data_IF_516265923361
#
_entry.id   IF_516265923361
#
_cell.length_a   1.000
_cell.length_b   1.000
_cell.length_c   1.000
_cell.angle_alpha   90.00
_cell.angle_beta   90.00
_cell.angle_gamma   90.00
#
_symmetry.space_group_name_H-M   'P 1'
#
loop_
_entity.id
_entity.type
_entity.pdbx_description
1 polymer ?
#
# COMPACT_ATOMS: atom_id res chain seq x y z
N UNK A 1 -22.43 80.14 -22.77
CA UNK A 1 -20.67 80.38 -23.04
C UNK A 1 -20.59 80.26 -21.29
N UNK A 2 -20.23 79.28 -20.85
CA UNK A 2 -19.07 79.12 -19.22
C UNK A 2 -18.77 78.29 -19.19
N UNK A 3 -17.03 78.10 -19.15
CA UNK A 3 -16.40 77.09 -19.42
C UNK A 3 -15.85 76.88 -17.78
N UNK A 4 -16.15 75.95 -17.45
CA UNK A 4 -15.08 75.00 -16.43
C UNK A 4 -14.33 74.45 -16.24
N UNK A 5 -13.33 75.27 -15.51
CA UNK A 5 -12.03 75.06 -15.29
C UNK A 5 -11.97 73.60 -14.34
N UNK A 6 -11.35 72.45 -14.28
CA UNK A 6 -10.61 71.28 -13.85
C UNK A 6 -9.64 71.37 -13.10
N UNK A 7 -9.30 71.57 -11.93
CA UNK A 7 -8.30 71.51 -11.04
C UNK A 7 -7.91 69.93 -10.70
N UNK A 8 -6.80 69.64 -10.99
CA UNK A 8 -6.23 67.88 -10.73
C UNK A 8 -5.31 68.55 -9.51
N UNK A 9 -5.90 67.44 -8.72
CA UNK A 9 -5.29 67.36 -6.68
C UNK A 9 -4.70 66.10 -7.29
N UNK A 10 -3.20 65.97 -7.66
CA UNK A 10 -2.30 64.63 -7.16
C UNK A 10 -2.53 64.19 -5.77
N UNK A 11 -3.34 63.03 -5.42
CA UNK A 11 -3.38 62.35 -3.98
C UNK A 11 -1.83 61.68 -4.57
N UNK A 12 -1.08 62.04 -3.59
CA UNK A 12 -0.06 60.63 -3.43
C UNK A 12 0.25 59.71 -2.32
N UNK A 13 -0.19 58.23 -2.71
CA UNK A 13 -0.59 57.48 -1.98
C UNK A 13 0.97 56.36 -1.32
N UNK A 14 0.69 56.51 -0.65
CA UNK A 14 2.28 55.74 0.02
C UNK A 14 1.71 54.55 0.34
N UNK A 15 2.14 53.53 -0.76
CA UNK A 15 1.51 52.26 -0.15
C UNK A 15 2.67 51.85 0.48
N UNK A 16 2.48 51.48 1.72
CA UNK A 16 3.56 50.77 2.96
C UNK A 16 3.27 49.06 2.55
N UNK A 17 4.17 48.55 1.90
CA UNK A 17 4.69 47.31 1.62
C UNK A 17 4.93 46.73 3.08
N UNK A 18 3.86 45.84 3.76
CA UNK A 18 4.04 45.13 4.92
C UNK A 18 5.16 44.15 4.59
N UNK A 19 6.16 43.93 5.00
CA UNK A 19 7.40 43.22 4.82
C UNK A 19 6.60 41.74 5.87
N UNK A 20 6.34 41.09 5.79
CA UNK A 20 5.83 39.46 6.41
C UNK A 20 7.88 38.88 7.05
N UNK A 21 7.59 39.21 8.49
CA UNK A 21 9.32 38.16 8.57
C UNK A 21 8.54 37.00 8.47
N UNK A 22 9.70 35.97 7.96
CA UNK A 22 10.03 34.95 8.07
C UNK A 22 10.20 34.37 9.33
N UNK A 23 9.04 33.62 10.35
CA UNK A 23 9.19 33.03 11.20
C UNK A 23 10.66 32.41 11.09
N UNK A 24 11.66 32.05 12.30
CA UNK A 24 12.41 31.14 12.17
C UNK A 24 12.56 29.37 12.50
N UNK A 25 12.84 28.53 11.56
CA UNK A 25 12.47 27.51 11.20
C UNK A 25 13.81 26.44 12.35
N UNK A 26 12.54 25.81 12.77
CA UNK A 26 13.50 24.89 13.99
C UNK A 26 13.90 23.66 13.09
N UNK A 27 14.81 22.77 13.70
CA UNK A 27 15.16 21.86 12.80
C UNK A 27 14.85 20.76 13.94
N UNK A 28 14.28 19.34 13.15
CA UNK A 28 14.06 17.95 14.19
C UNK A 28 14.84 16.84 13.28
N UNK A 29 15.76 16.12 13.93
CA UNK A 29 15.89 14.83 13.72
C UNK A 29 15.26 13.40 14.14
N UNK A 30 15.38 12.37 13.23
CA UNK A 30 15.27 11.29 13.67
C UNK A 30 15.58 10.35 12.45
N UNK A 31 14.97 8.58 13.06
CA UNK A 31 14.62 7.71 11.65
C UNK A 31 13.53 7.29 11.86
N UNK A 32 13.34 6.79 10.85
CA UNK A 32 11.94 5.95 10.04
C UNK A 32 12.72 4.02 10.03
N UNK A 33 12.02 3.48 11.10
CA UNK A 33 12.39 2.19 11.03
C UNK A 33 11.29 1.38 10.60
N UNK A 34 10.93 0.24 10.20
CA UNK A 34 10.53 -1.03 9.17
C UNK A 34 10.46 -2.15 10.34
N UNK A 35 10.23 -2.90 10.55
CA UNK A 35 9.83 -4.68 11.34
C UNK A 35 10.21 -5.56 10.57
N UNK A 36 9.79 -5.58 9.16
CA UNK A 36 9.83 -6.26 8.16
C UNK A 36 10.87 -6.90 7.13
N UNK A 37 11.19 -8.07 7.52
CA UNK A 37 12.94 -8.76 6.92
C UNK A 37 12.48 -7.91 5.22
N UNK A 38 11.70 -7.52 4.88
CA UNK A 38 11.52 -7.26 3.20
C UNK A 38 12.67 -6.18 2.79
N UNK A 39 12.90 -6.38 1.57
CA UNK A 39 13.56 -5.10 0.18
C UNK A 39 12.41 -4.46 0.32
N UNK A 40 13.12 -2.89 0.47
CA UNK A 40 12.20 -1.93 0.05
C UNK A 40 12.56 -1.70 -1.36
N UNK A 41 11.66 -1.67 -2.29
CA UNK A 41 11.56 -1.60 -3.79
C UNK A 41 11.83 -0.45 -4.03
N UNK A 42 12.64 -0.64 -5.31
CA UNK A 42 13.62 0.53 -5.99
C UNK A 42 12.45 1.70 -5.88
N UNK A 43 12.88 2.99 -5.99
CA UNK A 43 11.77 4.31 -6.10
C UNK A 43 10.90 4.12 -4.83
N UNK A 44 11.26 3.38 -3.75
CA UNK A 44 10.74 3.87 -2.33
C UNK A 44 10.90 5.34 -1.89
N UNK A 45 9.82 5.98 -1.38
CA UNK A 45 9.86 7.62 -1.09
C UNK A 45 9.73 7.73 0.60
N UNK A 46 9.97 8.45 1.19
CA UNK A 46 9.45 8.56 2.95
C UNK A 46 9.09 10.03 2.61
N UNK A 47 7.92 9.75 3.15
CA UNK A 47 7.55 11.31 3.50
C UNK A 47 7.49 11.34 5.20
N UNK A 48 7.98 12.52 6.14
CA UNK A 48 7.98 12.80 7.60
C UNK A 48 7.27 13.92 7.39
N UNK A 49 5.34 14.08 8.26
CA UNK A 49 5.11 15.05 8.34
C UNK A 49 5.03 15.31 9.99
N UNK A 50 5.14 16.94 10.54
CA UNK A 50 4.66 16.98 11.68
C UNK A 50 2.89 17.57 11.67
N UNK A 51 2.48 17.22 12.33
CA UNK A 51 0.91 17.32 11.89
C UNK A 51 0.36 17.68 13.64
N UNK A 52 -0.52 19.23 13.50
CA UNK A 52 -1.05 19.96 14.54
C UNK A 52 -2.49 18.89 14.90
N UNK A 53 -2.31 18.09 15.91
CA UNK A 53 -3.61 17.34 16.47
C UNK A 53 -4.09 17.71 17.41
N UNK A 54 -4.29 19.05 18.26
CA UNK A 54 -4.74 20.19 18.77
C UNK A 54 -6.36 19.71 19.08
N UNK A 55 -6.66 19.36 17.82
CA UNK A 55 -8.55 19.06 17.44
C UNK A 55 -9.00 17.94 16.92
N UNK A 56 -9.54 17.32 17.95
CA UNK A 56 -9.72 15.94 18.15
C UNK A 56 -10.94 15.37 16.52
N UNK A 57 -11.71 16.40 16.41
CA UNK A 57 -12.84 16.49 15.28
C UNK A 57 -11.94 16.66 13.76
N UNK A 58 -11.17 17.27 13.61
CA UNK A 58 -10.50 18.18 12.76
C UNK A 58 -9.90 17.37 11.84
N UNK A 59 -9.71 17.51 10.55
CA UNK A 59 -8.35 17.03 10.23
C UNK A 59 -6.87 17.40 10.75
N UNK A 60 -6.65 16.93 11.09
CA UNK A 60 -4.80 17.39 11.10
C UNK A 60 -4.26 18.42 10.31
N UNK A 61 -3.55 19.27 11.19
CA UNK A 61 -3.15 20.23 9.98
C UNK A 61 -1.11 19.89 10.20
N UNK A 62 -0.53 19.74 8.41
CA UNK A 62 0.68 19.48 8.14
C UNK A 62 1.15 20.77 8.42
N UNK A 63 1.84 20.98 9.38
CA UNK A 63 3.15 22.35 9.76
C UNK A 63 4.20 22.22 9.09
N UNK A 64 4.66 20.91 8.64
CA UNK A 64 6.01 20.47 8.17
C UNK A 64 6.19 19.44 7.51
N UNK A 65 6.71 19.48 6.44
CA UNK A 65 6.68 18.23 5.41
C UNK A 65 8.32 18.17 5.19
N UNK A 66 8.49 16.92 5.31
CA UNK A 66 10.37 16.25 4.16
C UNK A 66 10.08 14.80 3.79
N UNK A 67 10.41 15.27 2.35
CA UNK A 67 10.27 13.95 1.83
C UNK A 67 11.75 13.80 0.78
N UNK A 68 12.22 12.21 0.71
CA UNK A 68 13.13 11.97 0.66
C UNK A 68 13.10 10.68 -0.16
N UNK A 69 14.21 10.00 -1.11
CA UNK A 69 14.31 8.85 -1.29
C UNK A 69 15.20 8.12 -1.01
N UNK A 70 14.05 6.82 -0.58
CA UNK A 70 15.28 5.47 0.37
C UNK A 70 16.25 5.15 -0.38
N UNK A 71 17.43 5.28 -0.31
CA UNK A 71 18.62 4.45 -1.06
C UNK A 71 19.39 3.45 -0.32
N UNK A 72 18.99 2.96 0.51
CA UNK A 72 19.52 2.06 1.37
C UNK A 72 18.18 1.53 2.48
N UNK A 73 18.05 0.01 2.77
CA UNK A 73 17.33 -0.46 3.61
C UNK A 73 18.37 -0.19 4.94
N UNK A 74 17.37 -0.51 5.74
CA UNK A 74 17.87 -0.28 7.28
C UNK A 74 17.29 1.21 7.90
N UNK A 75 17.33 1.41 9.28
CA UNK A 75 17.19 2.52 9.81
C UNK A 75 17.26 4.00 8.76
N UNK A 76 15.99 4.65 8.34
CA UNK A 76 16.26 5.79 7.55
C UNK A 76 16.02 6.91 7.83
N UNK A 77 17.32 8.00 8.10
CA UNK A 77 17.17 9.26 9.10
C UNK A 77 16.39 10.08 8.08
N UNK A 78 16.19 11.16 8.84
CA UNK A 78 15.30 12.23 8.40
C UNK A 78 15.46 13.64 8.91
N UNK A 79 15.11 14.63 8.54
CA UNK A 79 15.24 15.74 8.89
C UNK A 79 14.22 16.74 8.94
N UNK A 80 13.57 17.65 9.50
CA UNK A 80 12.42 18.00 9.06
C UNK A 80 12.62 19.03 9.53
N UNK A 81 12.32 20.44 8.86
CA UNK A 81 12.18 21.85 9.43
C UNK A 81 10.75 22.31 9.41
N UNK A 82 10.30 22.83 10.83
CA UNK A 82 9.26 23.40 11.36
C UNK A 82 8.93 24.73 11.86
N UNK A 83 8.33 25.23 12.28
CA UNK A 83 7.94 26.66 12.68
C UNK A 83 7.78 26.42 14.40
N UNK A 84 8.13 27.39 15.29
CA UNK A 84 8.33 27.54 16.75
C UNK A 84 6.91 26.47 16.98
N UNK A 85 7.22 25.52 17.80
CA UNK A 85 5.51 24.89 18.36
C UNK A 85 4.96 25.65 19.39
N UNK A 86 3.69 25.86 19.54
CA UNK A 86 3.27 26.84 20.48
C UNK A 86 2.69 25.73 21.60
N UNK A 87 2.93 26.45 23.44
CA UNK A 87 2.77 25.43 24.40
C UNK A 87 1.41 25.37 24.20
N UNK A 88 0.65 24.34 24.90
CA UNK A 88 -0.80 24.07 25.20
C UNK A 88 -1.13 23.16 23.85
N UNK A 89 -0.82 23.18 22.51
CA UNK A 89 -1.13 22.53 21.68
C UNK A 89 -0.47 21.13 21.49
N UNK A 90 -1.30 19.93 20.86
CA UNK A 90 -0.81 18.55 20.77
C UNK A 90 -0.26 18.34 19.29
N UNK A 91 1.00 18.26 18.96
CA UNK A 91 1.32 17.57 17.55
C UNK A 91 2.04 16.33 17.96
N UNK A 92 1.77 15.77 16.68
CA UNK A 92 2.42 14.44 15.98
C UNK A 92 3.18 14.49 14.97
N UNK A 93 4.02 13.53 14.67
CA UNK A 93 4.86 13.18 13.74
C UNK A 93 4.31 12.08 12.78
N UNK A 94 4.25 11.74 11.53
CA UNK A 94 3.40 11.12 10.80
C UNK A 94 4.53 10.78 9.76
N UNK A 95 5.10 9.59 9.03
CA UNK A 95 5.96 8.97 8.44
C UNK A 95 5.03 7.42 7.58
N UNK A 96 5.15 7.87 6.38
CA UNK A 96 4.96 7.40 5.65
C UNK A 96 6.05 6.51 4.18
N UNK A 97 5.86 5.57 3.78
CA UNK A 97 6.79 5.16 2.69
C UNK A 97 6.06 4.82 1.53
N UNK A 98 5.67 5.42 0.24
CA UNK A 98 5.60 4.90 -1.14
C UNK A 98 6.23 4.81 -2.16
N UNK A 99 5.57 4.06 -3.28
CA UNK A 99 5.90 3.96 -4.13
C UNK A 99 5.09 4.04 -5.41
N UNK A 100 5.22 5.25 -6.06
CA UNK A 100 4.66 6.12 -6.86
C UNK A 100 3.50 6.75 -6.04
N UNK A 101 2.00 6.20 -6.26
CA UNK A 101 0.98 6.28 -5.58
C UNK A 101 0.59 5.26 -4.48
N UNK A 102 1.15 4.15 -4.42
CA UNK A 102 1.01 2.92 -3.52
C UNK A 102 1.83 3.09 -2.12
N UNK A 103 0.95 3.48 -1.03
CA UNK A 103 1.29 3.58 0.19
C UNK A 103 1.80 1.07 0.66
N UNK A 104 3.16 2.00 0.96
CA UNK A 104 3.40 0.56 1.52
C UNK A 104 3.78 0.44 3.10
N UNK A 105 3.96 1.15 3.75
CA UNK A 105 4.28 1.40 5.31
C UNK A 105 3.63 2.93 5.69
N UNK A 106 3.07 3.15 7.24
CA UNK A 106 2.77 4.06 8.09
C UNK A 106 2.98 4.36 9.07
N UNK A 107 2.82 4.77 10.39
CA UNK A 107 2.74 4.84 11.30
C UNK A 107 2.09 4.56 12.28
N UNK A 108 2.74 3.57 13.32
CA UNK A 108 1.64 3.16 14.12
C UNK A 108 1.80 3.92 15.57
N UNK A 109 0.67 4.15 15.98
CA UNK A 109 0.31 5.25 17.34
C UNK A 109 0.91 6.38 16.99
N UNK A 110 0.81 6.80 17.95
CA UNK A 110 1.31 8.58 18.38
C UNK A 110 2.66 8.29 18.58
N UNK A 111 3.17 9.61 17.76
CA UNK A 111 4.53 9.45 17.73
C UNK A 111 4.62 11.59 18.15
N UNK A 112 4.92 11.57 19.31
CA UNK A 112 5.25 13.05 19.37
C UNK A 112 6.67 14.19 18.88
N UNK A 113 7.09 15.29 19.15
CA UNK A 113 8.32 15.67 18.46
C UNK A 113 9.32 15.23 19.61
N UNK A 114 9.28 15.03 20.76
CA UNK A 114 9.63 14.30 21.81
C UNK A 114 10.32 12.60 21.34
N UNK A 115 9.63 12.41 20.64
CA UNK A 115 9.99 10.57 19.96
C UNK A 115 9.92 10.61 18.60
N UNK A 116 10.63 11.43 18.23
CA UNK A 116 11.34 11.73 17.08
C UNK A 116 11.94 10.50 16.34
N UNK A 117 11.96 9.13 17.12
CA UNK A 117 12.10 8.01 16.35
C UNK A 117 10.73 7.13 16.06
N UNK A 118 10.22 6.57 14.53
CA UNK A 118 9.50 6.39 14.24
C UNK A 118 9.25 5.17 13.55
N UNK A 119 8.63 4.17 14.29
CA UNK A 119 8.33 2.77 13.53
C UNK A 119 7.25 2.78 13.25
N UNK A 120 7.61 2.44 11.69
CA UNK A 120 5.76 2.28 10.44
C UNK A 120 6.14 0.96 10.45
N UNK A 121 4.82 0.57 10.03
CA UNK A 121 3.94 -0.88 10.14
C UNK A 121 3.67 -1.08 8.51
N UNK A 122 3.66 -2.16 8.24
CA UNK A 122 2.88 -2.04 6.40
C UNK A 122 1.90 -1.88 6.66
N UNK A 123 1.00 -1.09 5.79
CA UNK A 123 -0.36 -0.77 5.51
C UNK A 123 -0.62 -2.00 4.76
N UNK A 124 -1.38 -3.13 5.39
CA UNK A 124 -2.17 -4.09 4.08
C UNK A 124 -2.88 -3.42 3.03
N UNK A 125 -2.21 -3.80 2.20
CA UNK A 125 -3.33 -3.48 0.65
C UNK A 125 -4.45 -3.72 0.90
N UNK A 126 -5.52 -2.79 0.25
CA UNK A 126 -6.77 -2.99 1.11
C UNK A 126 -7.47 -3.78 0.55
N UNK A 127 -7.82 -4.69 1.82
CA UNK A 127 -8.64 -6.28 1.83
C UNK A 127 -9.13 -6.33 0.74
N UNK A 128 -8.77 -7.00 -0.76
CA UNK A 128 -9.71 -6.70 -1.40
C UNK A 128 -11.11 -7.17 -0.90
N UNK A 129 -12.06 -6.37 -1.34
CA UNK A 129 -13.38 -6.91 -1.23
C UNK A 129 -13.93 -7.97 -1.86
N UNK A 130 -13.27 -8.48 -2.93
CA UNK A 130 -13.19 -8.96 -4.25
C UNK A 130 -12.43 -10.27 -4.54
N UNK A 131 -12.94 -11.09 -4.79
CA UNK A 131 -11.87 -12.40 -5.74
C UNK A 131 -11.16 -12.28 -6.94
N UNK A 132 -11.96 -10.91 -7.77
CA UNK A 132 -11.17 -10.94 -9.17
C UNK A 132 -10.00 -10.12 -8.79
N UNK A 133 -8.84 -10.38 -10.15
CA UNK A 133 -7.82 -10.05 -9.91
C UNK A 133 -6.61 -11.26 -10.19
N UNK A 134 -5.41 -10.87 -9.88
CA UNK A 134 -4.09 -11.60 -9.89
C UNK A 134 -3.77 -12.07 -8.61
N UNK A 135 -3.45 -13.15 -8.62
CA UNK A 135 -3.35 -13.54 -7.06
C UNK A 135 -2.02 -14.84 -7.13
N UNK A 136 -0.86 -14.80 -6.38
CA UNK A 136 -0.02 -15.43 -6.17
C UNK A 136 -0.20 -16.95 -4.97
N UNK A 137 0.17 -18.24 -5.33
CA UNK A 137 -0.58 -18.80 -4.16
C UNK A 137 0.46 -19.01 -3.18
N UNK A 138 0.22 -19.15 -2.04
CA UNK A 138 0.91 -18.83 -0.59
C UNK A 138 1.01 -20.50 -0.42
N UNK A 139 -0.13 -21.13 0.23
CA UNK A 139 -0.18 -22.67 0.70
C UNK A 139 -1.50 -23.12 -0.60
N UNK A 140 -1.17 -24.57 -0.60
CA UNK A 140 -2.24 -25.77 -0.99
C UNK A 140 -2.08 -27.13 0.10
N UNK A 141 -3.43 -27.30 0.16
CA UNK A 141 -3.83 -28.41 1.45
C UNK A 141 -3.04 -28.02 2.96
N UNK A 142 -3.39 -26.43 3.31
CA UNK A 142 -3.01 -25.61 4.65
C UNK A 142 -1.57 -26.16 4.12
N UNK A 143 -0.77 -26.37 3.83
CA UNK A 143 0.40 -26.29 3.21
C UNK A 143 1.44 -24.99 3.12
N UNK A 144 2.24 -24.38 3.43
CA UNK A 144 2.92 -23.41 2.61
C UNK A 144 3.45 -24.07 1.62
N UNK A 145 3.52 -23.39 0.21
CA UNK A 145 4.37 -23.58 -0.68
C UNK A 145 5.96 -23.61 -0.27
N UNK A 146 6.25 -24.16 -0.86
CA UNK A 146 8.51 -24.64 -0.68
C UNK A 146 8.77 -23.58 -2.04
N UNK A 147 9.86 -22.75 -1.82
CA UNK A 147 10.35 -21.75 -3.02
C UNK A 147 10.19 -22.35 -4.33
N UNK A 148 10.20 -21.87 -4.84
CA UNK A 148 9.68 -22.46 -6.52
C UNK A 148 10.45 -21.12 -7.66
N UNK A 149 10.99 -21.24 -8.45
CA UNK A 149 11.42 -20.29 -9.21
C UNK A 149 10.71 -19.47 -10.08
N UNK A 150 9.63 -19.77 -10.14
CA UNK A 150 8.13 -19.31 -10.60
C UNK A 150 6.91 -19.84 -9.65
N UNK A 151 6.15 -18.90 -8.86
CA UNK A 151 5.58 -19.19 -7.63
C UNK A 151 3.93 -19.27 -9.13
N UNK A 152 3.02 -20.17 -8.38
CA UNK A 152 2.00 -20.48 -9.10
C UNK A 152 1.07 -19.38 -9.32
N UNK A 153 0.22 -18.97 -10.12
CA UNK A 153 -0.89 -17.55 -10.26
C UNK A 153 -1.93 -18.06 -10.79
N UNK A 154 -3.38 -17.17 -9.91
CA UNK A 154 -4.54 -17.22 -10.40
C UNK A 154 -5.21 -16.09 -10.57
N UNK A 155 -5.48 -15.94 -11.69
CA UNK A 155 -6.46 -14.89 -12.33
C UNK A 155 -8.10 -14.94 -12.40
N UNK A 156 -8.81 -14.53 -11.41
CA UNK A 156 -10.31 -14.27 -11.50
C UNK A 156 -10.68 -13.17 -12.33
N UNK A 157 -11.12 -13.40 -13.79
CA UNK A 157 -11.88 -11.99 -14.57
C UNK A 157 -13.48 -11.93 -14.24
N UNK A 158 -13.91 -10.60 -13.90
CA UNK A 158 -15.10 -10.57 -13.88
C UNK A 158 -16.35 -11.58 -14.67
N UNK A 159 -15.60 -11.45 -16.03
CA UNK A 159 -16.84 -12.19 -17.12
C UNK A 159 -16.64 -13.78 -16.60
N UNK A 160 -15.99 -14.05 -15.75
CA UNK A 160 -15.81 -15.64 -15.21
C UNK A 160 -14.87 -16.20 -15.68
N UNK A 161 -13.62 -15.47 -16.83
CA UNK A 161 -12.79 -16.32 -17.19
C UNK A 161 -11.29 -16.31 -16.25
N UNK A 162 -11.19 -17.53 -15.97
CA UNK A 162 -9.56 -18.35 -15.37
C UNK A 162 -9.14 -18.18 -15.88
N UNK A 163 -7.40 -17.58 -15.76
CA UNK A 163 -6.28 -18.01 -16.29
C UNK A 163 -4.93 -18.18 -15.00
N UNK A 164 -4.07 -18.89 -15.92
CA UNK A 164 -3.33 -18.42 -14.81
C UNK A 164 -1.78 -19.32 -15.04
N UNK A 165 -1.09 -19.55 -13.95
CA UNK A 165 0.27 -20.83 -14.04
C UNK A 165 0.18 -21.30 -12.81
N UNK A 166 0.52 -22.73 -13.04
CA UNK A 166 0.11 -23.91 -11.97
C UNK A 166 1.11 -24.00 -11.46
N UNK A 167 2.40 -23.65 -11.78
CA UNK A 167 3.58 -24.35 -11.05
C UNK A 167 4.54 -25.08 -12.26
N UNK A 168 4.00 -25.79 -13.03
CA UNK A 168 4.75 -25.95 -14.52
C UNK A 168 3.74 -25.63 -16.10
N UNK A 169 2.70 -25.98 -15.46
CA UNK A 169 1.45 -25.32 -16.58
C UNK A 169 0.53 -23.90 -16.94
N UNK A 170 0.62 -23.43 -18.03
CA UNK A 170 -0.71 -22.61 -18.47
C UNK A 170 -2.28 -23.46 -17.72
N UNK A 171 -2.54 -22.16 -16.98
CA UNK A 171 -3.87 -22.98 -16.09
C UNK A 171 -5.24 -22.11 -17.55
N UNK A 172 -5.81 -22.48 -17.72
CA UNK A 172 -7.08 -22.03 -18.84
C UNK A 172 -8.37 -22.33 -17.89
N UNK A 173 -9.15 -21.73 -17.90
CA UNK A 173 -10.87 -22.46 -17.55
C UNK A 173 -11.73 -20.98 -16.84
N UNK A 174 -12.86 -21.63 -16.65
CA UNK A 174 -14.09 -20.66 -16.20
C UNK A 174 -14.57 -20.88 -15.14
N UNK A 175 -15.01 -19.59 -13.93
CA UNK A 175 -15.90 -20.10 -12.50
C UNK A 175 -16.84 -19.07 -12.53
N UNK A 176 -17.75 -19.73 -11.73
CA UNK A 176 -19.14 -18.67 -12.09
C UNK A 176 -19.06 -18.48 -10.18
N UNK A 177 -19.16 -16.86 -9.54
CA UNK A 177 -18.83 -16.64 -8.95
C UNK A 177 -20.43 -15.43 -8.80
N UNK A 178 -20.83 -16.01 -6.85
CA UNK A 178 -22.14 -15.55 -7.01
C UNK A 178 -22.15 -15.60 -5.67
N UNK A 179 -21.62 -13.82 -4.77
CA UNK A 179 -21.95 -13.36 -3.73
C UNK A 179 -20.09 -14.07 -3.31
N UNK A 180 -20.16 -15.21 -1.77
CA UNK A 180 -19.11 -15.92 -1.81
C UNK A 180 -18.94 -17.28 -1.62
N UNK A 181 -19.43 -17.31 -2.66
CA UNK A 181 -19.65 -18.86 -3.50
C UNK A 181 -18.94 -18.61 -5.12
N UNK A 182 -18.03 -19.81 -5.35
CA UNK A 182 -17.33 -19.97 -6.45
C UNK A 182 -16.92 -21.44 -6.62
N UNK A 183 -17.33 -21.45 -7.85
CA UNK A 183 -17.45 -22.67 -8.82
C UNK A 183 -16.60 -23.01 -10.09
N UNK A 184 -15.27 -23.66 -9.99
CA UNK A 184 -14.46 -23.76 -11.14
C UNK A 184 -15.38 -24.70 -11.77
N UNK A 185 -15.01 -24.26 -13.25
CA UNK A 185 -15.35 -25.62 -14.48
C UNK A 185 -14.09 -26.36 -14.58
N UNK A 186 -13.87 -27.47 -14.55
CA UNK A 186 -12.91 -27.94 -15.19
C UNK A 186 -11.77 -26.96 -16.10
N UNK A 187 -10.46 -27.17 -15.21
CA UNK A 187 -9.47 -26.46 -16.02
C UNK A 187 -8.75 -26.94 -17.12
N UNK A 188 -8.55 -26.32 -17.95
CA UNK A 188 -7.84 -27.35 -19.30
C UNK A 188 -6.17 -26.54 -18.62
N UNK A 189 -5.16 -27.32 -18.78
CA UNK A 189 -3.73 -26.83 -19.02
C UNK A 189 -2.73 -27.34 -20.12
N UNK A 190 -2.07 -27.26 -19.92
CA UNK A 190 -0.85 -27.55 -21.58
C UNK A 190 -0.02 -28.75 -20.88
N UNK A 191 0.45 -29.43 -21.56
CA UNK A 191 1.22 -30.26 -21.29
C UNK A 191 3.08 -30.26 -21.19
N UNK A 192 2.99 -29.18 -20.53
CA UNK A 192 5.12 -29.71 -20.68
C UNK A 192 5.45 -30.46 -19.23
N UNK A 193 6.54 -30.73 -19.75
CA UNK A 193 7.38 -31.44 -18.32
C UNK A 193 8.31 -30.38 -17.92
N UNK A 194 8.18 -29.92 -16.54
CA UNK A 194 9.16 -29.68 -15.21
C UNK A 194 10.22 -30.50 -14.97
N UNK A 195 10.98 -29.64 -14.44
CA UNK A 195 11.89 -30.12 -13.69
C UNK A 195 11.78 -29.65 -12.22
N UNK A 196 11.68 -30.55 -11.21
CA UNK A 196 11.29 -30.61 -9.37
C UNK A 196 9.90 -30.51 -9.13
N UNK A 197 9.48 -29.61 -8.64
CA UNK A 197 8.24 -29.75 -7.78
C UNK A 197 7.08 -29.40 -8.46
N UNK A 198 7.54 -29.00 -9.81
CA UNK A 198 6.25 -27.93 -10.50
C UNK A 198 5.26 -28.74 -10.39
N UNK A 199 5.56 -29.99 -11.02
CA UNK A 199 4.19 -30.83 -11.53
C UNK A 199 3.45 -31.31 -10.60
N UNK A 200 3.97 -31.61 -9.16
CA UNK A 200 3.24 -31.89 -7.81
C UNK A 200 2.55 -31.24 -7.72
N UNK A 201 2.78 -29.65 -7.44
CA UNK A 201 2.00 -28.45 -7.10
C UNK A 201 1.12 -28.27 -7.83
N UNK A 202 1.64 -28.41 -9.33
CA UNK A 202 0.00 -28.01 -10.39
C UNK A 202 -0.85 -28.90 -10.19
N UNK A 203 -0.72 -30.59 -9.80
CA UNK A 203 -1.49 -31.00 -9.80
C UNK A 203 -2.90 -31.12 -8.27
N UNK A 204 -2.09 -30.89 -7.64
CA UNK A 204 -2.61 -30.25 -6.10
C UNK A 204 -3.16 -29.38 -6.48
N UNK A 205 -2.86 -28.25 -6.76
CA UNK A 205 -4.11 -27.29 -7.15
C UNK A 205 -4.67 -27.09 -8.25
N UNK A 206 -4.93 -28.29 -9.14
CA UNK A 206 -6.21 -28.09 -10.28
C UNK A 206 -6.94 -28.72 -9.25
N UNK A 207 -6.60 -30.00 -8.64
CA UNK A 207 -7.37 -30.93 -7.88
C UNK A 207 -8.11 -29.99 -6.68
N UNK A 208 -7.88 -29.14 -5.75
CA UNK A 208 -8.05 -28.12 -5.24
C UNK A 208 -9.36 -27.18 -5.81
N UNK A 209 -8.74 -27.29 -7.18
CA UNK A 209 -9.64 -25.65 -7.28
C UNK A 209 -11.20 -26.73 -7.90
N UNK A 210 -11.23 -28.16 -8.37
CA UNK A 210 -12.36 -28.79 -8.54
C UNK A 210 -12.90 -29.11 -7.45
N UNK A 211 -12.80 -28.84 -5.68
CA UNK A 211 -13.07 -28.91 -4.32
C UNK A 211 -13.56 -27.94 -3.92
N UNK A 212 -13.44 -26.45 -4.91
CA UNK A 212 -13.79 -25.11 -4.24
C UNK A 212 -14.85 -24.84 -4.15
N UNK A 213 -15.96 -24.32 -3.28
CA UNK A 213 -17.07 -23.81 -3.28
C UNK A 213 -17.51 -22.72 -2.63
N UNK A 214 -16.08 -21.47 -2.08
CA UNK A 214 -16.73 -20.32 -1.35
C UNK A 214 -15.11 -19.94 -1.57
N UNK A 215 -15.26 -18.48 -1.23
CA UNK A 215 -14.10 -17.60 -1.32
C UNK A 215 -14.23 -16.89 0.26
N UNK A 216 -13.29 -16.17 0.70
CA UNK A 216 -13.09 -15.02 1.71
C UNK A 216 -11.85 -14.52 1.33
N UNK A 217 -11.71 -12.99 1.51
CA UNK A 217 -10.82 -12.57 2.22
C UNK A 217 -10.46 -12.53 3.36
N UNK A 218 -9.26 -12.80 4.23
CA UNK A 218 -8.38 -12.57 5.15
C UNK A 218 -8.67 -11.08 6.07
N UNK A 219 -8.32 -11.23 7.21
CA UNK A 219 -7.84 -9.23 7.70
C UNK A 219 -6.49 -8.77 7.11
N UNK A 220 -5.52 -9.30 6.38
CA UNK A 220 -4.48 -9.41 6.03
C UNK A 220 -4.45 -9.09 4.38
N UNK A 221 -5.63 -9.01 3.39
CA UNK A 221 -6.00 -9.19 2.81
C UNK A 221 -5.82 -10.51 1.54
N UNK A 222 -5.48 -11.42 2.36
CA UNK A 222 -5.34 -12.79 1.63
C UNK A 222 -7.01 -13.63 0.88
N UNK A 223 -6.51 -13.48 -0.10
CA UNK A 223 -7.60 -14.71 -0.75
C UNK A 223 -7.78 -16.10 -0.67
N UNK A 224 -8.50 -16.41 0.37
CA UNK A 224 -8.99 -17.66 0.49
C UNK A 224 -10.03 -18.44 -0.22
N UNK A 225 -9.84 -20.19 -0.66
CA UNK A 225 -10.63 -20.46 -1.43
C UNK A 225 -11.02 -22.10 -0.17
N UNK A 226 -12.29 -22.55 -0.56
CA UNK A 226 -12.57 -23.00 0.54
C UNK A 226 -13.39 -23.78 0.30
N UNK A 227 -13.20 -25.10 0.40
CA UNK A 227 -14.48 -26.30 0.59
C UNK A 227 -15.09 -26.15 0.93
N UNK A 228 -16.60 -27.11 0.38
CA UNK A 228 -17.74 -27.14 1.10
C UNK A 228 -17.82 -27.16 2.50
N UNK A 229 -16.83 -27.64 3.40
CA UNK A 229 -17.03 -27.73 4.39
C UNK A 229 -16.62 -26.62 5.92
N UNK A 230 -16.14 -25.67 4.90
CA UNK A 230 -14.93 -24.42 5.07
C UNK A 230 -13.95 -24.38 5.26
N UNK A 231 -12.72 -25.53 4.74
CA UNK A 231 -12.00 -25.97 4.69
C UNK A 231 -11.00 -25.18 3.57
N UNK A 232 -10.00 -24.80 4.35
CA UNK A 232 -9.39 -23.53 3.50
C UNK A 232 -8.01 -24.39 2.79
N UNK A 233 -8.69 -24.44 1.55
CA UNK A 233 -8.04 -25.45 0.33
C UNK A 233 -6.83 -24.84 -0.51
N UNK A 234 -6.58 -23.64 -0.49
CA UNK A 234 -5.62 -22.68 -1.41
C UNK A 234 -5.83 -21.05 -0.67
N UNK A 235 -4.46 -20.81 -0.48
CA UNK A 235 -4.37 -19.17 0.38
C UNK A 235 -3.44 -18.69 -0.43
N UNK A 236 -3.97 -17.45 -1.17
CA UNK A 236 -3.69 -16.40 -2.39
C UNK A 236 -3.24 -15.17 -1.22
N UNK A 237 -2.31 -14.38 -2.31
CA UNK A 237 -1.90 -13.10 -1.93
C UNK A 237 -2.00 -12.18 -3.23
N UNK A 238 -2.24 -10.82 -3.27
CA UNK A 238 -2.18 -10.11 -4.76
C UNK A 238 -0.83 -10.18 -4.84
N UNK A 239 -0.96 -10.47 -6.56
CA UNK A 239 0.46 -10.17 -6.94
C UNK A 239 0.67 -9.24 -7.37
N UNK A 240 -0.31 -8.02 -7.47
CA UNK A 240 0.51 -6.72 -7.01
C UNK A 240 2.09 -6.65 -5.79
N UNK A 241 1.70 -7.16 -5.22
CA UNK A 241 2.13 -7.43 -3.75
C UNK A 241 3.89 -8.64 -4.14
N UNK A 242 3.80 -9.51 -4.97
CA UNK A 242 4.87 -10.18 -5.04
C UNK A 242 5.71 -9.67 -5.73
N UNK A 243 4.82 -8.77 -7.06
CA UNK A 243 5.95 -8.47 -7.98
C UNK A 243 7.28 -7.24 -7.83
N UNK A 244 7.46 -7.19 -6.59
CA UNK A 244 8.19 -6.33 -5.84
C UNK A 244 9.96 -6.97 -5.26
N UNK A 245 9.58 -8.37 -5.58
CA UNK A 245 10.53 -8.76 -5.16
C UNK A 245 11.58 -9.55 -6.38
N UNK A 246 12.21 -8.74 -7.03
CA UNK A 246 13.40 -9.07 -8.59
C UNK A 246 14.51 -7.94 -7.80
#
# INVERSE_FOLDING_TARGET
MITRRFALSLVAGSAFVQMAKAEPLETLSGTVTYRERMALPAGAVLTVQLEDISRADAPAITLAESRQDILRPGPIAYTLRHPALKSGFRYALRAEIRVGDTLLFTTEGFHGPDQPNILVHRVSAPAASSPYGTWSVQALDGKPLEPTARKPVLTLNQNGRVSGFGGCNRLMGHAVIKGNTIRFAPMAMTRMACIGSGMVIESHFVKNLEDVRSWSIGQRGELTLNSQSGIAMIVLTSSNIDSQKL
#
